data_IF_293435883794
#
_entry.id   IF_293435883794
#
_cell.length_a   1.000
_cell.length_b   1.000
_cell.length_c   1.000
_cell.angle_alpha   90.00
_cell.angle_beta   90.00
_cell.angle_gamma   90.00
#
_symmetry.space_group_name_H-M   'P 1'
#
loop_
_entity.id
_entity.type
_entity.pdbx_description
1 polymer ?
#
# COMPACT_ATOMS: atom_id res chain seq x y z
N UNK A 1 6.25 6.39 -4.64
CA UNK A 1 5.80 6.16 -3.71
C UNK A 1 6.09 6.95 -2.40
N UNK A 2 6.09 8.07 -1.60
CA UNK A 2 6.83 8.28 -0.33
C UNK A 2 5.97 7.37 0.61
N UNK A 3 6.98 7.27 1.27
CA UNK A 3 6.71 6.48 2.98
C UNK A 3 5.45 7.51 3.27
N UNK A 4 4.09 6.36 3.60
CA UNK A 4 3.16 6.29 4.42
C UNK A 4 3.78 7.04 5.78
N UNK A 5 3.74 8.16 6.49
CA UNK A 5 4.17 9.30 7.17
C UNK A 5 3.54 8.02 8.46
N UNK A 6 4.10 7.56 9.14
CA UNK A 6 4.04 6.95 10.24
C UNK A 6 3.28 8.24 11.25
N UNK A 7 1.88 8.00 11.67
CA UNK A 7 1.50 8.91 12.52
C UNK A 7 1.73 8.78 13.81
N UNK A 8 2.86 9.85 14.74
CA UNK A 8 3.15 9.33 16.18
C UNK A 8 1.89 10.04 16.50
N UNK A 9 1.15 9.00 17.52
CA UNK A 9 0.33 9.49 18.41
C UNK A 9 1.03 9.84 20.14
N UNK A 10 1.12 10.91 20.20
CA UNK A 10 1.58 11.52 21.34
C UNK A 10 1.23 10.76 22.93
N UNK A 11 1.48 10.32 23.44
CA UNK A 11 1.40 9.45 24.70
C UNK A 11 0.63 10.17 25.73
N UNK A 12 -0.11 9.61 26.40
CA UNK A 12 -1.41 9.41 27.23
C UNK A 12 -0.79 10.56 28.10
N UNK A 13 -1.64 11.44 28.78
CA UNK A 13 -1.01 12.31 30.05
C UNK A 13 -2.58 11.85 30.97
N UNK A 14 -1.96 11.72 31.92
CA UNK A 14 -3.42 11.54 32.85
C UNK A 14 -4.36 13.06 32.92
N UNK A 15 -5.61 13.00 33.23
CA UNK A 15 -6.10 14.37 33.02
C UNK A 15 -5.68 14.45 35.06
N UNK A 16 -5.22 16.24 34.77
CA UNK A 16 -4.47 16.74 35.97
C UNK A 16 -5.68 16.67 37.12
N UNK A 17 -5.32 16.76 38.78
CA UNK A 17 -5.93 16.35 39.77
C UNK A 17 -7.22 18.15 39.47
N UNK A 18 -8.64 17.60 39.97
CA UNK A 18 -9.56 18.58 40.28
C UNK A 18 -8.59 19.62 41.28
N UNK A 19 -9.21 21.24 40.87
CA UNK A 19 -9.00 21.90 41.81
C UNK A 19 -9.24 21.82 43.52
N UNK A 20 -10.19 21.40 43.81
CA UNK A 20 -10.87 21.23 44.74
C UNK A 20 -11.33 20.04 45.13
N UNK A 21 -11.10 19.33 46.36
CA UNK A 21 -11.19 17.48 46.36
C UNK A 21 -13.01 17.55 46.40
N UNK A 22 -13.72 18.52 46.13
CA UNK A 22 -15.02 18.24 45.99
C UNK A 22 -15.38 18.11 44.62
N UNK A 23 -16.40 16.99 44.44
CA UNK A 23 -16.89 16.09 42.93
C UNK A 23 -17.22 16.91 42.00
N UNK A 24 -16.63 18.60 42.07
CA UNK A 24 -17.60 19.45 41.09
C UNK A 24 -19.18 19.90 41.56
N UNK A 25 -19.63 21.17 41.00
CA UNK A 25 -21.11 21.80 40.71
C UNK A 25 -21.78 20.52 40.25
N UNK A 26 -22.84 20.28 40.99
CA UNK A 26 -23.67 19.03 40.45
C UNK A 26 -24.51 20.25 39.17
N UNK A 27 -25.00 20.29 37.96
CA UNK A 27 -25.87 20.88 36.95
C UNK A 27 -27.02 20.38 36.57
N UNK A 28 -27.43 18.88 36.59
CA UNK A 28 -28.53 18.50 36.57
C UNK A 28 -28.40 16.98 37.07
N UNK A 29 -29.38 16.08 37.46
CA UNK A 29 -29.20 14.90 38.32
C UNK A 29 -27.94 14.05 37.21
N UNK A 30 -26.98 13.61 38.28
CA UNK A 30 -25.97 12.92 37.48
C UNK A 30 -24.89 13.46 36.73
N UNK A 31 -25.16 14.69 36.41
CA UNK A 31 -24.14 15.36 35.66
C UNK A 31 -23.69 16.72 36.67
N UNK A 32 -22.65 16.43 37.12
CA UNK A 32 -21.20 17.36 37.44
C UNK A 32 -20.77 18.40 36.18
N UNK A 33 -20.47 19.13 36.54
CA UNK A 33 -19.36 20.49 36.38
C UNK A 33 -18.36 20.68 37.29
N UNK A 34 -17.16 20.12 36.18
CA UNK A 34 -15.69 20.11 37.37
C UNK A 34 -14.65 20.86 36.20
N UNK A 35 -14.00 22.04 37.37
CA UNK A 35 -13.18 23.00 36.61
C UNK A 35 -11.56 22.29 37.32
N UNK A 36 -10.75 22.07 36.41
CA UNK A 36 -9.27 21.60 36.92
C UNK A 36 -8.38 22.68 37.54
N UNK A 37 -7.31 22.42 38.10
CA UNK A 37 -6.23 23.56 37.87
C UNK A 37 -5.54 24.20 36.86
N UNK A 38 -5.23 23.37 35.92
CA UNK A 38 -4.82 23.94 34.86
C UNK A 38 -6.18 24.55 33.69
N UNK A 39 -7.19 24.73 34.16
CA UNK A 39 -8.65 25.27 33.44
C UNK A 39 -9.07 24.34 32.51
N UNK A 40 -8.11 23.04 32.59
CA UNK A 40 -9.28 22.42 31.88
C UNK A 40 -10.91 22.08 31.96
N UNK A 41 -12.01 21.91 31.46
CA UNK A 41 -13.38 21.22 31.83
C UNK A 41 -13.86 20.43 31.57
N UNK A 42 -14.18 19.37 32.98
CA UNK A 42 -14.94 18.48 32.47
C UNK A 42 -16.88 18.24 32.80
N UNK A 43 -17.48 18.37 31.98
CA UNK A 43 -19.02 17.93 32.13
C UNK A 43 -19.11 16.55 32.20
N UNK A 44 -20.04 15.95 32.74
CA UNK A 44 -20.47 14.19 32.95
C UNK A 44 -20.72 13.81 33.61
N UNK A 45 -20.76 12.40 33.72
CA UNK A 45 -21.31 11.68 34.84
C UNK A 45 -20.22 11.52 35.75
N UNK A 46 -20.30 11.12 37.30
CA UNK A 46 -19.19 10.77 38.16
C UNK A 46 -19.04 9.95 39.64
N UNK A 47 -18.39 9.29 39.32
CA UNK A 47 -18.29 8.54 40.81
C UNK A 47 -17.19 8.97 42.02
N UNK A 48 -18.03 9.41 42.97
CA UNK A 48 -17.32 10.02 43.67
C UNK A 48 -16.24 10.97 43.20
N UNK A 49 -14.95 11.29 43.34
CA UNK A 49 -13.85 12.19 42.51
C UNK A 49 -13.74 11.54 41.28
N UNK A 50 -13.97 10.69 40.90
CA UNK A 50 -13.58 9.88 39.38
C UNK A 50 -14.62 10.46 38.61
N UNK A 51 -14.18 10.29 36.87
CA UNK A 51 -14.84 10.72 36.38
C UNK A 51 -15.08 9.45 35.79
N UNK A 52 -16.64 9.25 35.18
CA UNK A 52 -17.26 7.69 35.21
C UNK A 52 -18.30 8.01 34.14
N UNK A 53 -18.34 6.93 33.30
CA UNK A 53 -19.45 7.24 32.17
C UNK A 53 -19.31 7.90 31.10
N UNK A 54 -20.60 8.38 30.67
CA UNK A 54 -20.64 9.61 29.40
C UNK A 54 -20.31 10.74 30.53
N UNK A 55 -18.82 11.53 29.12
CA UNK A 55 -18.81 12.66 29.52
C UNK A 55 -18.35 13.78 28.71
N UNK A 56 -17.99 14.94 28.72
CA UNK A 56 -16.93 16.02 27.80
C UNK A 56 -16.12 16.46 28.47
N UNK A 57 -14.45 16.07 28.11
CA UNK A 57 -13.24 16.96 28.78
C UNK A 57 -12.97 18.26 27.64
N UNK A 58 -13.02 19.24 28.62
CA UNK A 58 -12.08 20.20 27.21
C UNK A 58 -10.56 20.55 28.20
N UNK A 59 -9.88 20.26 27.41
CA UNK A 59 -8.71 20.86 27.95
C UNK A 59 -8.24 22.14 26.78
N UNK A 60 -7.08 22.76 27.19
CA UNK A 60 -6.51 23.80 25.93
C UNK A 60 -5.69 23.08 25.06
N UNK A 61 -5.50 21.88 24.83
CA UNK A 61 -5.07 21.17 23.88
C UNK A 61 -5.48 20.06 23.41
N UNK A 62 -6.40 19.69 23.70
CA UNK A 62 -7.50 18.66 23.43
C UNK A 62 -8.85 18.74 24.06
N UNK A 63 -9.78 18.22 23.01
CA UNK A 63 -11.27 18.03 23.80
C UNK A 63 -11.73 16.16 23.54
N UNK A 64 -12.28 16.05 24.19
CA UNK A 64 -12.77 14.07 24.60
C UNK A 64 -14.50 14.21 25.26
N UNK A 65 -15.14 13.52 24.15
CA UNK A 65 -16.35 13.38 24.38
C UNK A 65 -16.68 12.13 24.32
N UNK A 66 -16.91 10.92 25.64
CA UNK A 66 -17.35 9.70 25.00
C UNK A 66 -17.49 9.36 26.72
N UNK A 67 -17.15 7.97 26.85
CA UNK A 67 -16.95 7.02 27.74
C UNK A 67 -16.07 7.09 29.13
N UNK A 68 -16.09 7.11 30.41
CA UNK A 68 -14.97 7.35 31.28
C UNK A 68 -14.98 6.09 32.33
N UNK A 69 -13.63 5.39 32.40
CA UNK A 69 -13.83 3.87 33.53
C UNK A 69 -13.20 5.14 34.24
N UNK A 70 -12.77 4.94 35.90
CA UNK A 70 -12.17 5.06 37.02
C UNK A 70 -10.94 6.71 36.32
N UNK A 71 -11.42 7.57 35.93
CA UNK A 71 -10.51 8.76 35.70
C UNK A 71 -10.29 8.78 34.06
N UNK A 72 -10.29 7.51 33.76
CA UNK A 72 -9.47 7.10 32.49
C UNK A 72 -10.94 7.19 31.12
N UNK A 73 -10.38 7.74 30.00
CA UNK A 73 -10.89 7.22 28.57
C UNK A 73 -11.41 5.99 28.35
N UNK A 74 -12.29 5.16 28.38
CA UNK A 74 -12.82 4.16 28.20
C UNK A 74 -13.90 3.91 27.20
N UNK A 75 -14.26 2.91 26.42
CA UNK A 75 -15.71 2.62 25.93
C UNK A 75 -15.35 3.68 24.47
N UNK A 76 -16.59 3.82 23.88
CA UNK A 76 -16.51 4.35 22.86
C UNK A 76 -16.44 6.28 23.53
N UNK A 77 -15.87 6.45 22.21
CA UNK A 77 -15.36 8.19 22.24
C UNK A 77 -14.94 8.66 20.88
N UNK A 78 -15.25 10.17 21.27
CA UNK A 78 -14.25 11.04 19.87
C UNK A 78 -13.56 12.05 20.53
N UNK A 79 -12.56 11.98 20.22
CA UNK A 79 -10.56 12.61 21.29
C UNK A 79 -10.21 14.03 19.60
N UNK A 80 -10.58 14.96 19.94
CA UNK A 80 -9.96 16.00 19.12
C UNK A 80 -8.34 16.20 19.22
N UNK A 81 -7.38 16.16 18.62
CA UNK A 81 -6.24 16.97 19.24
C UNK A 81 -6.00 18.43 18.47
N UNK A 82 -4.94 19.40 19.60
CA UNK A 82 -4.76 20.68 19.22
C UNK A 82 -4.28 20.88 17.68
N UNK A 83 -3.55 19.99 17.32
CA UNK A 83 -2.86 19.75 15.61
C UNK A 83 -4.31 19.47 14.62
N UNK A 84 -5.19 19.70 15.70
CA UNK A 84 -6.57 18.78 14.27
C UNK A 84 -6.55 17.59 13.93
N UNK A 85 -5.68 16.67 14.17
CA UNK A 85 -6.31 15.41 14.73
C UNK A 85 -7.60 14.92 14.79
N UNK A 86 -8.14 13.88 14.74
CA UNK A 86 -9.48 13.47 15.23
C UNK A 86 -9.52 11.89 15.14
N UNK A 87 -10.02 11.14 15.96
CA UNK A 87 -9.88 9.90 16.44
C UNK A 87 -11.54 9.27 16.79
N UNK A 88 -12.24 8.36 16.28
CA UNK A 88 -13.77 8.23 16.82
C UNK A 88 -13.60 6.71 17.02
N UNK A 89 -13.90 5.95 17.96
CA UNK A 89 -13.80 4.85 18.03
C UNK A 89 -13.98 4.73 19.71
N UNK A 90 -13.10 2.99 19.62
CA UNK A 90 -13.08 2.37 21.31
C UNK A 90 -11.55 3.30 21.69
N UNK A 91 -11.59 2.91 23.12
CA UNK A 91 -10.92 3.60 24.07
C UNK A 91 -10.97 2.93 25.39
N UNK A 92 -9.24 2.36 25.49
CA UNK A 92 -9.14 1.80 26.92
C UNK A 92 -7.70 1.96 27.81
N UNK A 93 -7.55 2.23 29.20
CA UNK A 93 -6.41 3.05 29.49
C UNK A 93 -5.99 4.42 28.51
N UNK A 94 -7.10 5.67 28.25
CA UNK A 94 -7.09 6.62 28.07
C UNK A 94 -6.37 6.47 26.49
N UNK A 95 -5.99 5.55 26.01
CA UNK A 95 -5.69 5.76 24.79
C UNK A 95 -6.95 4.81 23.60
N UNK A 96 -6.79 5.03 22.47
CA UNK A 96 -7.49 4.49 21.10
C UNK A 96 -7.05 3.44 21.16
N UNK A 97 -7.79 2.22 21.17
CA UNK A 97 -7.62 0.71 21.45
C UNK A 97 -8.62 -0.25 20.88
N UNK A 98 -8.41 -0.66 20.13
CA UNK A 98 -9.77 -1.54 19.10
C UNK A 98 -9.92 -1.17 18.11
N UNK A 99 -11.61 -0.80 17.37
CA UNK A 99 -11.30 -0.05 16.19
C UNK A 99 -11.85 1.39 16.33
N UNK A 100 -11.75 2.26 15.11
CA UNK A 100 -12.29 3.51 15.41
C UNK A 100 -11.81 4.37 13.47
N UNK A 101 -12.16 5.23 13.96
CA UNK A 101 -11.35 6.18 12.53
C UNK A 101 -10.72 7.25 12.94
N UNK A 102 -9.41 7.52 12.47
CA UNK A 102 -8.39 8.84 12.45
C UNK A 102 -9.30 9.63 10.67
N UNK A 103 -9.34 10.85 11.23
CA UNK A 103 -9.11 11.93 10.22
C UNK A 103 -8.15 13.26 10.28
N UNK A 104 -6.92 13.06 9.86
CA UNK A 104 -5.69 13.73 9.93
C UNK A 104 -5.94 14.53 9.24
N UNK A 105 -5.03 16.02 10.48
CA UNK A 105 -5.16 17.41 9.55
C UNK A 105 -4.86 17.38 8.40
N UNK A 106 -3.80 16.51 7.97
CA UNK A 106 -3.26 16.68 6.51
C UNK A 106 -4.17 16.48 5.49
N UNK A 107 -5.35 16.23 5.95
CA UNK A 107 -6.27 15.52 5.17
C UNK A 107 -6.56 13.98 5.00
N UNK A 108 -5.56 13.21 5.49
CA UNK A 108 -5.69 11.41 5.29
C UNK A 108 -6.66 11.02 6.29
N UNK A 109 -7.17 9.69 5.71
CA UNK A 109 -7.91 9.09 6.49
C UNK A 109 -8.00 7.93 6.44
N UNK A 110 -7.83 7.08 8.13
CA UNK A 110 -8.04 5.56 8.60
C UNK A 110 -8.70 5.52 9.12
N UNK A 111 -9.53 4.29 8.99
CA UNK A 111 -10.58 3.20 9.63
C UNK A 111 -10.09 1.79 9.32
N UNK A 112 -10.03 1.30 10.67
CA UNK A 112 -9.37 0.18 11.28
C UNK A 112 -8.98 -0.48 12.49
N UNK A 113 -8.35 -1.38 12.89
CA UNK A 113 -7.98 -1.68 13.81
C UNK A 113 -6.90 -0.99 14.63
N UNK A 114 -6.86 -0.29 15.91
CA UNK A 114 -5.90 0.70 16.48
C UNK A 114 -5.11 -0.19 17.76
N UNK A 115 -3.83 0.10 18.16
CA UNK A 115 -3.55 -0.41 19.64
C UNK A 115 -3.27 0.08 20.12
N UNK A 116 -3.17 0.62 21.40
CA UNK A 116 -2.65 1.91 22.41
C UNK A 116 -2.23 3.06 21.61
N UNK A 117 -3.45 3.66 20.77
CA UNK A 117 -2.99 5.09 19.76
C UNK A 117 -2.62 4.48 18.75
N UNK A 118 -1.63 3.23 18.41
CA UNK A 118 -0.79 3.38 17.42
C UNK A 118 -1.74 2.01 16.00
N UNK A 119 -2.33 2.59 14.96
CA UNK A 119 -3.17 1.87 13.89
C UNK A 119 -2.46 0.58 13.18
N UNK A 120 -2.69 -0.40 13.66
CA UNK A 120 -2.65 -2.17 14.21
C UNK A 120 -3.71 -2.88 13.45
N UNK A 121 -2.93 -4.04 13.18
CA UNK A 121 -3.79 -4.82 12.68
C UNK A 121 -4.77 -4.55 11.14
N UNK A 122 -5.80 -5.29 10.79
CA UNK A 122 -6.87 -4.61 9.50
C UNK A 122 -7.33 -3.12 9.40
N UNK A 123 -7.13 -2.94 8.10
CA UNK A 123 -7.81 -1.40 8.16
C UNK A 123 -7.84 -0.66 6.81
N UNK A 124 -8.14 0.69 6.59
CA UNK A 124 -8.05 1.37 5.86
C UNK A 124 -7.40 2.25 5.27
N UNK A 125 -6.05 2.54 4.96
CA UNK A 125 -5.90 4.12 5.00
C UNK A 125 -6.29 5.02 3.46
N UNK A 126 -6.56 5.85 3.82
CA UNK A 126 -7.04 6.77 2.35
C UNK A 126 -6.26 8.42 2.58
N UNK A 127 -5.69 8.49 1.41
CA UNK A 127 -4.60 10.25 1.63
C UNK A 127 -5.59 11.03 1.01
N UNK A 128 -4.66 12.43 1.69
CA UNK A 128 -5.73 13.19 0.55
C UNK A 128 -5.50 13.49 -0.75
N UNK A 129 -4.36 12.79 -1.30
CA UNK A 129 -4.63 12.79 -2.58
C UNK A 129 -4.99 11.39 -3.35
N UNK A 130 -5.73 10.83 -2.67
CA UNK A 130 -6.91 9.60 -3.42
C UNK A 130 -6.14 8.58 -3.31
N UNK A 131 -4.85 8.05 -2.99
CA UNK A 131 -3.85 6.72 -2.59
C UNK A 131 -5.14 5.88 -1.68
N UNK A 132 -5.03 4.98 -1.49
CA UNK A 132 -5.87 3.79 -1.07
C UNK A 132 -5.27 2.91 -0.70
N UNK A 133 -5.36 2.23 0.77
CA UNK A 133 -4.69 1.19 0.89
C UNK A 133 -5.41 -0.05 2.13
N UNK A 134 -5.83 -1.20 2.05
CA UNK A 134 -6.76 -1.83 2.20
C UNK A 134 -5.86 -2.98 2.60
N UNK A 135 -5.60 -3.64 4.00
CA UNK A 135 -4.88 -4.57 4.43
C UNK A 135 -4.43 -4.63 6.01
N UNK A 136 -2.96 -5.04 6.23
CA UNK A 136 -2.58 -5.28 7.33
C UNK A 136 -1.65 -4.20 7.42
N UNK A 137 -1.42 -3.29 8.97
CA UNK A 137 -0.89 -2.56 9.47
C UNK A 137 -0.27 -2.99 10.63
N UNK A 138 1.00 -2.41 10.89
CA UNK A 138 1.73 -2.32 12.08
C UNK A 138 2.85 -0.94 12.58
N UNK A 139 2.57 -0.72 13.72
CA UNK A 139 3.62 0.52 14.01
C UNK A 139 3.24 1.74 13.16
N UNK A 140 1.67 1.82 12.59
CA UNK A 140 1.47 2.98 11.76
C UNK A 140 1.68 2.69 10.25
N UNK A 141 2.40 1.27 9.92
CA UNK A 141 2.90 1.49 8.51
C UNK A 141 1.62 0.21 8.00
N UNK A 142 1.28 0.15 6.81
CA UNK A 142 1.38 -0.83 6.04
C UNK A 142 2.25 -1.70 6.00
N UNK A 143 1.95 -2.97 6.79
CA UNK A 143 2.62 -4.08 6.92
C UNK A 143 2.53 -5.60 7.11
N UNK A 144 2.65 -6.77 5.98
CA UNK A 144 1.81 -8.00 5.42
C UNK A 144 0.93 -7.64 4.31
N UNK A 145 0.06 -8.54 4.02
CA UNK A 145 -0.50 -8.93 2.70
C UNK A 145 -1.97 -7.62 2.71
N UNK A 146 -1.49 -6.89 1.66
CA UNK A 146 -2.76 -5.91 1.43
C UNK A 146 -3.22 -5.30 -0.28
N UNK A 147 -3.80 -4.44 -0.87
CA UNK A 147 -4.54 -4.07 -2.04
C UNK A 147 -3.86 -2.50 -1.76
N UNK A 148 -2.72 -1.93 -2.57
CA UNK A 148 -2.49 -0.59 -2.72
C UNK A 148 -3.02 0.13 -3.94
N UNK A 149 -4.44 0.99 -3.91
CA UNK A 149 -4.55 1.49 -5.09
C UNK A 149 -4.19 3.04 -5.24
N UNK A 150 -3.14 3.19 -6.48
CA UNK A 150 -3.05 4.79 -6.90
C UNK A 150 -4.12 5.44 -7.44
N UNK A 151 -3.77 6.89 -6.82
CA UNK A 151 -4.73 7.66 -7.41
C UNK A 151 -4.39 7.79 -8.74
N UNK A 152 -3.23 7.80 -9.02
CA UNK A 152 -3.20 7.18 -11.03
C UNK A 152 -4.13 6.55 -11.62
N UNK A 153 -4.45 5.71 -10.82
CA UNK A 153 -5.62 4.61 -11.22
C UNK A 153 -5.27 2.78 -11.29
N UNK A 154 -3.67 3.06 -10.81
CA UNK A 154 -2.90 1.70 -11.25
C UNK A 154 -3.36 1.07 -9.83
N UNK A 155 -2.67 -0.13 -9.39
CA UNK A 155 -3.43 -1.09 -8.70
C UNK A 155 -2.16 -2.07 -8.24
N UNK A 156 -1.76 -2.13 -7.11
CA UNK A 156 -0.95 -3.60 -6.75
C UNK A 156 -1.80 -4.09 -5.76
N UNK A 157 -1.39 -5.92 -5.66
CA UNK A 157 -1.79 -6.24 -4.32
C UNK A 157 -0.61 -7.46 -4.22
N UNK A 158 -0.61 -7.33 -2.48
CA UNK A 158 0.41 -8.15 -2.38
C UNK A 158 1.44 -8.06 -1.23
N UNK A 159 2.41 -8.40 -0.83
CA UNK A 159 3.05 -7.98 -0.19
C UNK A 159 3.71 -6.60 0.26
N UNK A 160 3.68 -6.20 1.76
CA UNK A 160 4.08 -4.40 1.93
C UNK A 160 4.71 -4.83 3.22
N UNK A 161 5.93 -4.14 3.46
CA UNK A 161 6.98 -3.70 4.72
C UNK A 161 7.05 -2.13 4.90
N UNK A 162 7.03 -2.23 5.93
CA UNK A 162 6.91 -0.74 5.79
C UNK A 162 6.69 0.57 5.43
N UNK A 163 5.14 0.11 5.18
CA UNK A 163 4.52 0.97 3.73
C UNK A 163 5.10 0.61 2.33
N UNK A 164 5.89 0.05 2.11
CA UNK A 164 7.00 0.00 0.70
C UNK A 164 6.21 -1.47 0.11
N UNK A 165 6.07 -1.32 -1.31
CA UNK A 165 5.61 -2.57 -1.68
C UNK A 165 6.84 -3.52 -1.49
N UNK A 166 6.75 -5.00 -1.57
CA UNK A 166 7.76 -5.53 -1.24
C UNK A 166 7.27 -7.06 -1.54
N UNK A 167 8.54 -7.77 -1.63
CA UNK A 167 7.88 -9.70 -1.21
C UNK A 167 6.93 -9.89 -2.88
N UNK A 168 6.17 -11.07 -2.77
CA UNK A 168 5.55 -11.55 -3.73
C UNK A 168 4.46 -10.63 -4.12
N UNK A 169 4.32 -10.47 -5.56
CA UNK A 169 3.05 -9.39 -5.48
C UNK A 169 2.49 -9.53 -6.91
N UNK A 170 1.48 -8.57 -7.19
CA UNK A 170 0.70 -8.23 -8.49
C UNK A 170 0.29 -6.93 -9.17
N UNK A 171 1.28 -6.14 -10.12
CA UNK A 171 0.75 -4.69 -10.20
C UNK A 171 -0.11 -4.77 -11.44
N UNK A 172 -0.89 -4.16 -11.29
CA UNK A 172 -2.18 -3.75 -12.29
C UNK A 172 -1.94 -2.55 -12.79
N UNK A 173 -1.26 -2.26 -14.23
CA UNK A 173 -1.34 -0.65 -14.95
C UNK A 173 -2.47 -0.20 -14.94
N UNK A 174 -3.17 1.07 -15.22
CA UNK A 174 -4.16 1.89 -15.60
C UNK A 174 -4.34 1.29 -17.02
N UNK A 175 -3.25 0.76 -18.23
CA UNK A 175 -3.33 0.67 -19.23
C UNK A 175 -3.73 -0.64 -19.45
N UNK A 176 -4.00 -1.51 -18.44
CA UNK A 176 -4.41 -3.11 -18.28
C UNK A 176 -3.00 -3.90 -18.27
N UNK A 177 -2.11 -3.32 -18.24
CA UNK A 177 -0.94 -4.30 -18.49
C UNK A 177 -1.01 -4.76 -17.10
N UNK A 178 -0.14 -5.98 -16.95
CA UNK A 178 -0.22 -6.66 -15.32
C UNK A 178 1.37 -7.15 -15.32
N UNK A 179 1.87 -6.85 -14.16
CA UNK A 179 3.35 -7.50 -13.73
C UNK A 179 2.76 -8.66 -12.29
N UNK A 180 3.43 -9.56 -12.54
CA UNK A 180 3.24 -11.04 -11.33
C UNK A 180 4.87 -11.17 -11.07
N UNK A 181 5.30 -10.70 -9.91
CA UNK A 181 6.62 -10.62 -9.64
C UNK A 181 7.41 -10.41 -8.04
N UNK A 182 8.41 -11.18 -7.56
CA UNK A 182 8.38 -9.91 -6.19
C UNK A 182 9.24 -8.96 -6.75
N UNK A 183 8.70 -7.85 -5.56
CA UNK A 183 9.08 -6.31 -5.51
C UNK A 183 10.28 -6.51 -4.47
N UNK A 184 10.77 -5.16 -4.73
CA UNK A 184 11.56 -4.53 -3.97
C UNK A 184 11.93 -3.24 -3.98
N UNK A 185 11.31 -2.66 -3.22
CA UNK A 185 10.78 -0.97 -3.07
C UNK A 185 10.12 -0.54 -3.85
N UNK A 186 9.19 -1.36 -4.14
CA UNK A 186 8.14 -0.31 -5.25
C UNK A 186 8.53 -1.28 -6.39
N UNK A 187 9.63 -1.51 -6.94
CA UNK A 187 9.69 -2.52 -8.00
C UNK A 187 9.57 -3.82 -8.09
N UNK A 188 9.45 -4.71 -9.73
CA UNK A 188 9.45 -5.69 -9.93
C UNK A 188 11.02 -5.95 -10.58
N UNK A 189 11.40 -7.44 -9.24
CA UNK A 189 12.70 -7.90 -9.37
C UNK A 189 12.92 -9.30 -9.16
N UNK A 190 13.60 -10.02 -10.27
CA UNK A 190 14.18 -11.10 -10.42
C UNK A 190 13.20 -11.95 -11.53
N UNK A 191 12.43 -13.55 -11.25
CA UNK A 191 11.87 -13.67 -12.31
C UNK A 191 10.10 -13.53 -11.79
N UNK A 192 9.69 -12.99 -13.03
CA UNK A 192 8.45 -12.77 -12.98
C UNK A 192 7.58 -12.40 -14.70
N UNK A 193 6.47 -12.78 -14.72
CA UNK A 193 5.55 -12.32 -15.87
C UNK A 193 4.90 -11.19 -15.80
N UNK A 194 5.01 -10.69 -17.17
CA UNK A 194 4.91 -9.19 -17.50
C UNK A 194 3.40 -9.93 -18.72
N UNK A 195 2.27 -9.46 -18.49
CA UNK A 195 1.24 -9.51 -19.12
C UNK A 195 0.97 -8.06 -19.61
N UNK A 196 0.87 -8.11 -20.85
CA UNK A 196 0.49 -6.95 -21.83
C UNK A 196 -0.91 -6.82 -22.64
N UNK A 197 -1.01 -5.80 -21.82
CA UNK A 197 -2.66 -5.09 -22.62
C UNK A 197 -2.94 -5.63 -24.03
N UNK A 198 -2.04 -5.77 -24.82
CA UNK A 198 -2.67 -6.36 -26.28
C UNK A 198 -2.39 -8.09 -26.22
N UNK A 199 -2.36 -8.56 -25.06
CA UNK A 199 -2.45 -10.28 -25.08
C UNK A 199 -0.86 -10.94 -25.18
N UNK A 200 0.22 -10.34 -25.47
CA UNK A 200 1.53 -10.48 -25.44
C UNK A 200 2.21 -11.10 -23.84
N UNK A 201 2.55 -12.15 -23.51
CA UNK A 201 3.48 -12.19 -21.86
C UNK A 201 5.10 -12.94 -22.15
N UNK A 202 5.26 -12.14 -21.59
CA UNK A 202 7.11 -11.90 -21.07
C UNK A 202 6.99 -12.85 -20.02
N UNK A 203 7.87 -13.85 -19.86
CA UNK A 203 8.09 -14.83 -18.91
C UNK A 203 9.95 -15.00 -18.62
N UNK A 204 10.06 -14.01 -17.88
CA UNK A 204 11.72 -13.96 -17.48
C UNK A 204 12.36 -13.17 -16.17
N UNK A 205 13.38 -13.04 -16.18
CA UNK A 205 14.05 -11.48 -15.63
C UNK A 205 13.57 -10.31 -15.71
N UNK A 206 13.10 -9.67 -14.42
CA UNK A 206 12.82 -8.35 -14.64
C UNK A 206 13.79 -7.43 -13.62
N UNK A 207 14.35 -6.45 -13.70
CA UNK A 207 14.90 -5.60 -12.84
C UNK A 207 14.62 -4.50 -12.75
N UNK A 208 14.30 -3.54 -11.38
CA UNK A 208 13.63 -2.07 -11.12
C UNK A 208 12.13 -1.96 -12.70
N UNK A 209 11.76 -3.17 -12.17
CA UNK A 209 10.26 -2.95 -13.47
C UNK A 209 10.62 -3.82 -14.76
N UNK A 210 12.29 -3.32 -15.29
CA UNK A 210 12.35 -3.52 -16.64
C UNK A 210 12.21 -4.74 -17.21
N UNK A 211 11.61 -5.33 -18.44
CA UNK A 211 12.08 -6.71 -19.00
C UNK A 211 13.90 -6.95 -19.28
N UNK A 212 14.42 -7.22 -19.43
CA UNK A 212 15.94 -8.02 -19.27
C UNK A 212 16.13 -9.26 -19.20
N UNK A 213 17.48 -9.82 -19.21
CA UNK A 213 18.22 -10.84 -18.94
C UNK A 213 17.86 -11.90 -19.60
N UNK A 214 17.07 -12.69 -18.99
CA UNK A 214 16.88 -13.76 -20.21
C UNK A 214 15.55 -14.37 -19.71
N UNK A 215 14.45 -14.67 -21.00
CA UNK A 215 13.07 -15.03 -20.80
C UNK A 215 12.66 -15.44 -22.01
N UNK A 216 11.28 -15.70 -21.85
CA UNK A 216 10.39 -15.98 -22.67
C UNK A 216 9.42 -14.89 -23.35
N UNK A 217 9.36 -14.54 -24.81
CA UNK A 217 8.31 -13.55 -25.71
C UNK A 217 7.31 -14.61 -25.88
N UNK A 218 5.91 -14.58 -25.47
CA UNK A 218 5.34 -15.03 -26.51
C UNK A 218 3.92 -13.84 -27.10
N UNK A 219 4.12 -13.94 -28.53
CA UNK A 219 3.07 -12.72 -28.85
C UNK A 219 2.05 -13.24 -28.94
N UNK A 220 0.72 -12.49 -28.91
CA UNK A 220 -0.37 -13.02 -29.02
C UNK A 220 -0.95 -13.64 -30.63
N UNK A 221 -0.20 -13.09 -31.50
CA UNK A 221 -0.11 -13.22 -32.66
C UNK A 221 0.37 -14.82 -33.13
N UNK A 222 0.44 -15.49 -32.35
CA UNK A 222 1.40 -16.96 -32.37
C UNK A 222 2.77 -17.16 -32.20
N UNK A 223 3.99 -16.32 -32.62
CA UNK A 223 5.01 -16.45 -32.74
C UNK A 223 5.34 -16.16 -31.12
N UNK A 224 6.89 -16.75 -30.84
CA UNK A 224 7.38 -16.85 -29.48
C UNK A 224 9.02 -16.47 -29.63
N UNK A 225 9.15 -15.43 -29.04
CA UNK A 225 10.90 -15.67 -28.78
C UNK A 225 11.67 -15.92 -27.41
N UNK A 226 12.69 -17.01 -27.35
CA UNK A 226 13.53 -17.83 -26.35
C UNK A 226 15.11 -16.71 -26.25
N UNK A 227 14.95 -16.06 -25.42
CA UNK A 227 16.64 -15.38 -25.46
C UNK A 227 17.00 -14.53 -24.57
N UNK A 228 17.99 -13.24 -24.72
CA UNK A 228 18.79 -12.20 -24.48
C UNK A 228 17.45 -11.27 -24.13
N UNK A 229 16.75 -10.11 -23.65
CA UNK A 229 16.22 -9.32 -23.43
C UNK A 229 17.27 -8.00 -22.63
N UNK A 230 16.53 -7.05 -23.37
CA UNK A 230 16.87 -5.57 -23.30
C UNK A 230 15.51 -4.64 -23.12
N UNK A 231 15.69 -3.72 -22.48
CA UNK A 231 14.44 -2.73 -22.41
C UNK A 231 13.15 -3.15 -22.97
N UNK A 232 12.90 -4.58 -22.65
CA UNK A 232 11.59 -5.20 -23.65
C UNK A 232 11.75 -5.74 -24.77
N UNK A 233 12.77 -5.59 -25.31
CA UNK A 233 12.97 -6.15 -26.58
C UNK A 233 13.81 -7.17 -26.52
N UNK A 234 14.38 -8.34 -27.65
CA UNK A 234 14.76 -9.41 -28.05
C UNK A 234 15.99 -8.61 -28.36
N UNK A 235 17.37 -9.13 -28.29
CA UNK A 235 18.68 -8.89 -27.92
C UNK A 235 19.84 -9.51 -27.90
N UNK A 236 20.82 -10.15 -27.88
CA UNK A 236 21.83 -10.88 -27.98
C UNK A 236 21.26 -11.92 -28.36
N UNK A 237 21.64 -13.32 -27.93
CA UNK A 237 21.44 -14.70 -28.01
C UNK A 237 20.28 -15.36 -27.98
N UNK A 238 19.45 -15.50 -29.00
CA UNK A 238 18.56 -15.97 -28.55
C UNK A 238 17.45 -16.72 -29.86
N UNK A 239 16.24 -17.76 -29.91
CA UNK A 239 15.66 -18.46 -30.85
C UNK A 239 14.15 -17.99 -31.16
N UNK A 240 13.55 -17.31 -32.48
CA UNK A 240 12.06 -16.65 -32.46
C UNK A 240 11.70 -18.03 -33.44
N UNK A 241 10.49 -18.33 -32.75
CA UNK A 241 9.66 -19.22 -33.45
C UNK A 241 8.67 -18.73 -34.09
N UNK A 242 8.29 -18.66 -35.68
CA UNK A 242 7.04 -18.57 -36.50
C UNK A 242 6.23 -19.00 -36.67
N UNK A 243 4.89 -18.55 -37.24
CA UNK A 243 3.76 -19.56 -36.77
C UNK A 243 3.29 -20.38 -37.77
N UNK A 244 4.09 -20.86 -38.75
CA UNK A 244 4.47 -21.86 -40.17
C UNK A 244 5.03 -22.74 -39.20
N UNK A 245 5.73 -23.05 -38.03
CA UNK A 245 6.60 -23.96 -37.14
C UNK A 245 8.23 -23.94 -37.36
N UNK A 246 8.80 -22.96 -38.63
CA UNK A 246 10.07 -22.50 -38.75
C UNK A 246 10.60 -21.76 -37.15
N UNK A 247 12.18 -21.60 -37.57
CA UNK A 247 12.49 -21.06 -36.44
C UNK A 247 13.69 -20.36 -36.57
N UNK A 248 14.09 -19.52 -36.11
CA UNK A 248 15.34 -18.38 -36.59
C UNK A 248 16.38 -19.00 -35.31
N UNK A 249 17.25 -18.91 -35.18
CA UNK A 249 18.19 -18.88 -34.05
C UNK A 249 19.85 -18.51 -34.77
N UNK A 250 19.60 -17.02 -33.37
CA UNK A 250 20.63 -16.03 -33.53
C UNK A 250 20.97 -14.75 -32.64
N UNK A 251 21.81 -13.96 -33.22
CA UNK A 251 22.05 -12.61 -32.54
C UNK A 251 21.06 -11.54 -33.08
N UNK A 252 20.42 -10.92 -32.48
CA UNK A 252 19.62 -9.96 -32.37
C UNK A 252 19.66 -8.84 -31.31
N UNK A 253 19.44 -7.52 -32.05
CA UNK A 253 19.40 -6.32 -31.99
C UNK A 253 18.19 -5.40 -32.23
N UNK A 254 18.04 -4.88 -31.28
CA UNK A 254 16.94 -3.63 -31.06
C UNK A 254 15.64 -4.42 -31.19
N UNK A 255 15.45 -5.47 -30.64
CA UNK A 255 14.76 -6.07 -31.05
C UNK A 255 14.69 -7.07 -32.23
N UNK A 256 13.52 -7.23 -33.36
CA UNK A 256 13.59 -7.52 -34.74
C UNK A 256 14.37 -6.58 -35.67
N UNK A 257 14.51 -5.85 -35.36
CA UNK A 257 15.42 -4.57 -36.41
C UNK A 257 16.37 -4.96 -37.00
N UNK A 258 17.27 -5.88 -36.38
CA UNK A 258 18.56 -6.67 -36.80
C UNK A 258 18.65 -7.91 -36.65
N UNK A 259 18.67 -9.06 -36.95
CA UNK A 259 19.16 -10.27 -36.78
C UNK A 259 19.80 -10.80 -37.57
N UNK A 260 21.17 -11.46 -37.47
CA UNK A 260 21.84 -12.83 -37.90
C UNK A 260 22.10 -14.07 -37.26
N UNK A 261 21.74 -15.31 -38.23
CA UNK A 261 21.86 -16.12 -37.63
C UNK A 261 21.18 -17.36 -38.51
N UNK A 262 20.50 -18.70 -38.18
CA UNK A 262 20.40 -19.83 -39.02
C UNK A 262 18.73 -19.72 -39.29
N UNK A 263 17.73 -20.03 -40.38
CA UNK A 263 16.36 -20.00 -40.47
C UNK A 263 16.39 -21.32 -40.79
N UNK A 264 15.92 -21.78 -39.56
CA UNK A 264 15.15 -23.61 -39.64
C UNK A 264 13.72 -23.89 -40.05
N UNK A 265 13.80 -24.43 -41.14
CA UNK A 265 12.47 -24.73 -41.74
C UNK A 265 11.82 -25.05 -41.00
N UNK A 266 10.20 -25.74 -41.23
CA UNK A 266 9.51 -26.65 -40.16
C UNK A 266 10.36 -28.14 -41.26
N UNK A 267 10.72 -28.44 -41.96
CA UNK A 267 10.91 -29.78 -42.81
C UNK A 267 12.75 -30.00 -41.89
N UNK A 268 13.01 -29.04 -40.97
CA UNK A 268 14.78 -28.87 -40.16
C UNK A 268 15.65 -28.71 -41.52
N UNK A 269 15.42 -27.97 -42.68
CA UNK A 269 16.48 -27.62 -43.17
C UNK A 269 16.78 -26.10 -42.92
N UNK A 270 18.16 -26.04 -42.85
CA UNK A 270 18.85 -24.94 -42.51
C UNK A 270 19.59 -23.88 -43.48
N UNK A 271 19.27 -22.41 -43.75
CA UNK A 271 19.60 -21.48 -43.96
C UNK A 271 20.40 -20.48 -43.61
N UNK A 272 21.52 -19.95 -43.64
CA UNK A 272 21.94 -18.41 -43.23
C UNK A 272 21.02 -17.45 -43.44
N UNK A 273 20.27 -16.36 -42.48
CA UNK A 273 19.79 -15.59 -42.67
C UNK A 273 20.03 -14.21 -41.75
N UNK A 274 19.53 -13.44 -42.47
CA UNK A 274 19.03 -11.98 -41.80
C UNK A 274 17.55 -11.73 -41.39
N UNK A 275 17.73 -11.30 -40.47
CA UNK A 275 16.21 -10.64 -40.02
C UNK A 275 16.59 -8.89 -40.23
N UNK A 276 15.68 -8.32 -40.85
CA UNK A 276 16.21 -6.94 -41.18
C UNK A 276 14.38 -6.21 -40.92
N UNK A 277 13.99 -5.10 -40.00
CA UNK A 277 12.97 -4.82 -39.71
C UNK A 277 11.79 -5.75 -39.84
N UNK A 278 12.00 -7.19 -39.14
CA UNK A 278 11.04 -8.14 -39.30
C UNK A 278 10.61 -9.08 -40.30
N UNK A 279 11.38 -8.90 -41.01
CA UNK A 279 11.42 -9.46 -42.39
C UNK A 279 12.71 -10.35 -42.57
N UNK A 280 12.42 -11.75 -42.54
CA UNK A 280 13.62 -12.95 -42.96
C UNK A 280 14.50 -12.11 -44.65
N UNK A 281 15.38 -12.65 -44.42
CA UNK A 281 16.34 -12.47 -45.60
C UNK A 281 17.17 -13.19 -45.43
N UNK A 282 17.15 -13.91 -47.10
CA UNK A 282 17.82 -14.96 -47.32
C UNK A 282 19.35 -14.25 -48.06
N UNK A 283 20.69 -15.00 -47.99
CA UNK A 283 21.83 -14.32 -49.06
C UNK A 283 21.20 -14.74 -49.88
N UNK A 284 21.49 -13.83 -51.10
CA UNK A 284 21.29 -14.13 -52.91
C UNK A 284 21.97 -14.99 -53.16
#
# INVERSE_FOLDING_TARGET
>A
AGALAAVPVPAAALPPKPKDDQPGREISPGVREVTFADGAVYVGAMRGVQLHGKGRYTSRVFKYDGEFKDGLKHGTGRYEWENGDRYEGTFAEDRPNGSGKYQFANGDNYEGEVKAGVIAGRGTYVTRAGDRIEGSFAGGLANGVGIYRFASGDRYEGEMVDGKLQGKGRYFAKNNDRIEAPFVNGRAHGKGTYFFSNGDRYEGDLREGAITGVGVYTYASGPKYEGEMANGLPQGKGTFWFVDGSRFEGAFEGGLTRAKGVLIRADGSRADAEIVDGAVKLPG
#
